data_IF_463965926832
#
_entry.id   IF_463965926832
#
_cell.length_a   1.000
_cell.length_b   1.000
_cell.length_c   1.000
_cell.angle_alpha   90.00
_cell.angle_beta   90.00
_cell.angle_gamma   90.00
#
_symmetry.space_group_name_H-M   'P 1'
#
loop_
_entity.id
_entity.type
_entity.pdbx_description
1 polymer ?
#
# COMPACT_ATOMS: atom_id res chain seq x y z
N UNK A 1 8.37 4.04 -5.71
CA UNK A 1 7.87 2.47 -5.78
C UNK A 1 6.33 2.68 -6.52
N UNK A 2 6.51 1.83 -7.68
CA UNK A 2 4.35 1.76 -8.06
C UNK A 2 4.10 0.73 -7.19
N UNK A 3 2.57 0.03 -7.81
CA UNK A 3 1.54 -0.55 -7.17
C UNK A 3 2.32 -2.05 -6.98
N UNK A 4 2.92 -2.36 -8.02
CA UNK A 4 3.36 -3.85 -8.13
C UNK A 4 4.18 -4.47 -6.85
N UNK A 5 5.30 -3.50 -6.84
CA UNK A 5 6.01 -2.91 -5.88
C UNK A 5 5.57 -2.63 -4.30
N UNK A 6 4.78 -2.13 -4.50
CA UNK A 6 4.44 -1.65 -2.83
C UNK A 6 2.72 -3.31 -3.15
N UNK A 7 2.53 -3.98 -3.50
CA UNK A 7 1.89 -5.44 -3.52
C UNK A 7 2.76 -6.34 -3.20
N UNK A 8 3.51 -6.59 -3.74
CA UNK A 8 4.43 -7.32 -3.34
C UNK A 8 5.19 -7.08 -1.76
N UNK A 9 5.42 -6.06 -1.67
CA UNK A 9 6.16 -5.88 -0.12
C UNK A 9 5.17 -6.02 1.40
N UNK A 10 3.23 -5.96 0.94
CA UNK A 10 2.60 -5.96 1.56
C UNK A 10 1.96 -7.45 1.39
N UNK A 11 2.81 -7.96 0.48
CA UNK A 11 1.86 -9.41 -0.01
C UNK A 11 0.43 -9.43 -0.18
N UNK A 12 0.07 -8.47 -1.05
CA UNK A 12 -1.51 -8.20 -1.62
C UNK A 12 -1.05 -8.22 -2.97
N UNK A 13 -2.44 -8.42 -3.62
CA UNK A 13 -3.12 -8.35 -4.94
C UNK A 13 -2.63 -7.05 -5.65
N UNK A 14 -1.90 -6.60 -6.56
CA UNK A 14 -2.07 -5.39 -6.91
C UNK A 14 -3.08 -4.84 -7.14
N UNK A 15 -4.04 -5.24 -7.35
CA UNK A 15 -6.10 -5.26 -7.38
C UNK A 15 -6.45 -4.39 -6.35
N UNK A 16 -6.10 -5.39 -4.86
CA UNK A 16 -6.17 -4.51 -3.61
C UNK A 16 -5.53 -3.49 -3.21
N UNK A 17 -4.18 -3.57 -4.23
CA UNK A 17 -3.89 -1.84 -3.71
C UNK A 17 -4.40 -0.88 -4.38
N UNK A 18 -5.15 -1.30 -5.77
CA UNK A 18 -5.64 -0.06 -6.22
C UNK A 18 -7.07 0.06 -5.61
N UNK A 19 -7.78 -0.80 -5.49
CA UNK A 19 -9.09 -0.92 -4.30
C UNK A 19 -8.70 0.14 -3.02
N UNK A 20 -7.84 -0.17 -2.34
CA UNK A 20 -7.27 0.45 -1.19
C UNK A 20 -7.37 2.10 -1.63
N UNK A 21 -6.27 2.56 -2.52
CA UNK A 21 -6.41 3.88 -3.08
C UNK A 21 -7.53 4.76 -3.02
N UNK A 22 -8.95 3.88 -3.85
CA UNK A 22 -10.11 4.34 -4.25
C UNK A 22 -10.85 4.71 -3.03
N UNK A 23 -10.54 3.90 -1.60
CA UNK A 23 -11.18 3.49 -0.90
C UNK A 23 -10.55 4.70 0.10
N UNK A 24 -9.70 5.01 -0.08
CA UNK A 24 -8.73 6.01 0.72
C UNK A 24 -8.08 5.33 2.10
N UNK A 25 -7.80 4.13 1.33
CA UNK A 25 -7.25 2.84 2.72
C UNK A 25 -5.77 2.53 2.26
N UNK A 26 -5.19 2.03 2.75
CA UNK A 26 -3.56 1.61 2.18
C UNK A 26 -2.85 2.93 2.95
N UNK A 27 -1.27 2.16 2.20
CA UNK A 27 0.14 3.16 2.13
C UNK A 27 -0.31 4.19 1.93
N UNK A 28 0.05 5.51 1.90
CA UNK A 28 0.25 7.04 1.36
C UNK A 28 0.97 7.01 0.01
N UNK A 29 0.07 7.57 -0.65
CA UNK A 29 0.05 7.59 -2.37
C UNK A 29 0.12 9.05 -2.82
N UNK A 30 0.76 9.26 -3.85
CA UNK A 30 1.15 10.45 -4.51
C UNK A 30 1.11 10.34 -6.28
N UNK A 31 0.62 11.49 -6.66
CA UNK A 31 0.53 11.87 -8.19
C UNK A 31 1.65 12.00 -8.58
N UNK A 32 2.62 11.37 -9.47
CA UNK A 32 3.78 11.91 -9.90
C UNK A 32 3.34 12.29 -11.62
N UNK A 33 2.19 11.81 -11.93
CA UNK A 33 1.85 12.88 -13.27
C UNK A 33 0.62 12.46 -13.51
N UNK A 34 -0.28 13.01 -14.27
CA UNK A 34 -1.42 12.68 -14.96
C UNK A 34 -1.76 11.83 -14.86
N UNK A 35 -0.95 10.41 -15.03
CA UNK A 35 -2.23 8.97 -14.48
C UNK A 35 -0.96 8.25 -13.91
N UNK A 36 0.45 8.95 -13.47
CA UNK A 36 1.42 7.94 -12.27
C UNK A 36 1.06 8.72 -11.02
N UNK A 37 1.02 7.19 -10.30
CA UNK A 37 0.72 7.25 -9.18
C UNK A 37 2.05 6.47 -8.42
N UNK A 38 2.44 6.58 -7.48
CA UNK A 38 4.23 6.35 -6.96
C UNK A 38 3.77 6.68 -6.01
N UNK A 39 4.34 5.67 -4.86
CA UNK A 39 4.36 5.31 -2.91
C UNK A 39 5.94 5.52 -3.11
N UNK A 40 5.96 6.35 -1.39
CA UNK A 40 7.10 6.63 -0.77
C UNK A 40 7.43 5.37 -0.56
N UNK A 41 8.80 4.40 -0.54
CA UNK A 41 9.23 3.32 -0.07
C UNK A 41 9.44 3.69 1.49
N UNK A 42 9.64 4.99 1.85
CA UNK A 42 9.40 5.27 3.54
C UNK A 42 7.82 5.31 4.22
N UNK A 43 7.43 5.90 3.57
CA UNK A 43 5.68 5.77 3.87
C UNK A 43 4.88 4.31 4.10
N UNK A 44 5.18 3.33 3.10
CA UNK A 44 4.62 2.40 3.09
C UNK A 44 5.58 1.27 3.92
N UNK A 45 6.56 1.36 4.05
CA UNK A 45 6.99 0.69 5.23
C UNK A 45 6.73 1.42 6.91
N UNK A 46 6.98 2.82 6.97
CA UNK A 46 5.70 3.18 8.17
C UNK A 46 4.48 3.08 8.26
N UNK A 47 3.47 2.60 7.22
CA UNK A 47 2.28 2.72 7.20
C UNK A 47 2.30 0.69 7.32
N UNK A 48 3.21 0.00 6.95
CA UNK A 48 3.21 -1.70 7.48
C UNK A 48 3.27 -1.94 8.52
N UNK A 49 3.91 -1.09 9.43
CA UNK A 49 4.90 -0.65 11.03
C UNK A 49 3.35 -0.68 11.65
N UNK A 50 3.01 0.43 11.20
CA UNK A 50 1.74 0.72 11.65
C UNK A 50 0.35 -0.36 11.68
N UNK A 51 0.30 -0.95 10.96
CA UNK A 51 -0.61 -2.17 10.55
C UNK A 51 -0.56 -2.83 11.45
N UNK A 52 1.00 -3.65 12.02
CA UNK A 52 1.24 -4.78 12.54
C UNK A 52 0.97 -4.52 14.14
N UNK A 53 0.68 -3.33 14.14
CA UNK A 53 0.36 -2.96 15.67
C UNK A 53 -1.86 -2.62 15.61
N UNK A 54 -2.39 -2.86 14.15
CA UNK A 54 -3.96 -3.04 14.47
C UNK A 54 -4.49 -3.99 13.33
N UNK A 55 -3.59 -4.62 12.74
CA UNK A 55 -3.97 -6.10 11.82
C UNK A 55 -4.26 -7.22 12.75
N UNK A 56 -5.41 -7.44 12.60
CA UNK A 56 -6.00 -8.96 12.84
C UNK A 56 -4.79 -9.67 12.55
N UNK A 57 -4.17 -10.22 13.17
CA UNK A 57 -3.28 -11.80 12.55
C UNK A 57 -4.28 -13.08 12.01
N UNK A 58 -4.57 -12.78 10.83
CA UNK A 58 -5.61 -14.11 10.75
C UNK A 58 -4.43 -15.52 10.38
N UNK A 59 -4.91 -16.15 11.81
CA UNK A 59 -4.01 -17.42 12.24
C UNK A 59 -4.88 -18.62 10.51
N UNK A 60 -3.59 -19.37 10.16
CA UNK A 60 -3.28 -20.34 9.02
C UNK A 60 -4.33 -21.30 10.13
#
# INVERSE_FOLDING_TARGET
MDTLAVARAIGAAPDTVRQWRHRGEGPPWYRAGRRIVRYRRTEVAAWLAAQDQGGEKVPA
#
